data_IF_794689932123
#
_entry.id   IF_794689932123
#
_cell.length_a   1.000
_cell.length_b   1.000
_cell.length_c   1.000
_cell.angle_alpha   90.00
_cell.angle_beta   90.00
_cell.angle_gamma   90.00
#
_symmetry.space_group_name_H-M   'P 1'
#
loop_
_entity.id
_entity.type
_entity.pdbx_description
1 polymer ?
#
# COMPACT_ATOMS: atom_id res chain seq x y z
N UNK A 1 9.97 7.90 -19.14
CA UNK A 1 9.58 6.76 -20.08
C UNK A 1 8.42 7.58 -20.24
N UNK A 2 7.69 7.83 -21.37
CA UNK A 2 6.47 8.29 -21.42
C UNK A 2 5.64 7.48 -21.99
N UNK A 3 4.64 7.03 -20.89
CA UNK A 3 3.04 6.17 -20.69
C UNK A 3 2.59 6.38 -21.96
N UNK A 4 2.46 5.71 -23.04
CA UNK A 4 1.86 5.85 -24.14
C UNK A 4 0.86 5.21 -24.31
N UNK A 5 -0.60 5.47 -24.24
CA UNK A 5 -1.97 4.56 -25.19
C UNK A 5 -2.02 3.32 -25.81
N UNK A 6 -2.05 2.65 -25.75
CA UNK A 6 -1.91 1.13 -26.99
C UNK A 6 -3.35 0.33 -26.98
N UNK A 7 -3.94 0.32 -25.68
CA UNK A 7 -5.50 -0.14 -25.83
C UNK A 7 -6.37 0.77 -25.18
N UNK A 8 -7.65 0.51 -25.31
CA UNK A 8 -8.82 1.11 -24.87
C UNK A 8 -8.91 1.14 -23.86
N UNK A 9 -8.62 -0.25 -23.22
CA UNK A 9 -8.56 -0.22 -21.86
C UNK A 9 -7.52 0.04 -20.52
N UNK A 10 -7.85 0.49 -19.60
CA UNK A 10 -6.37 0.76 -18.64
C UNK A 10 -6.63 0.31 -17.29
N UNK A 11 -5.58 -0.56 -16.77
CA UNK A 11 -5.59 -1.35 -15.42
C UNK A 11 -4.63 -1.00 -14.65
N UNK A 12 -4.70 -0.26 -13.32
CA UNK A 12 -3.79 0.76 -12.43
C UNK A 12 -3.86 -0.76 -11.56
N UNK A 13 -2.41 -1.05 -10.99
CA UNK A 13 -1.91 -2.30 -9.71
C UNK A 13 -1.26 -1.56 -8.95
N UNK A 14 -2.20 -1.79 -7.65
CA UNK A 14 -1.36 -1.05 -6.84
C UNK A 14 0.27 -2.66 -6.09
N UNK A 15 0.87 -2.41 -5.56
CA UNK A 15 2.15 -3.30 -5.74
C UNK A 15 2.31 -3.93 -4.01
N UNK A 16 2.20 -3.27 -3.01
CA UNK A 16 2.44 -3.71 -2.19
C UNK A 16 0.88 -4.23 -1.24
N UNK A 17 1.08 -5.73 -1.09
CA UNK A 17 -0.62 -6.48 -0.56
C UNK A 17 -1.15 -6.73 -1.16
N UNK A 18 -1.03 -6.34 -3.08
CA UNK A 18 -2.15 -6.43 -3.80
C UNK A 18 -0.96 -7.40 -4.86
N UNK A 19 -0.12 -6.91 -5.41
CA UNK A 19 0.96 -7.76 -6.48
C UNK A 19 1.45 -8.70 -5.30
N UNK A 20 1.64 -8.24 -4.39
CA UNK A 20 3.11 -9.05 -3.51
C UNK A 20 2.96 -8.99 -1.78
N UNK A 21 2.76 -10.07 -1.31
CA UNK A 21 3.21 -9.91 0.15
C UNK A 21 3.72 -9.40 0.80
N UNK A 22 4.31 -8.42 0.05
CA UNK A 22 5.22 -7.50 0.62
C UNK A 22 4.87 -6.53 2.24
N UNK A 23 3.52 -6.13 1.67
CA UNK A 23 2.99 -5.66 2.68
C UNK A 23 3.09 -6.27 4.31
N UNK A 24 3.04 -7.29 4.39
CA UNK A 24 2.31 -8.24 5.53
C UNK A 24 4.17 -8.55 5.82
N UNK A 25 5.00 -8.75 5.02
CA UNK A 25 6.61 -8.80 5.41
C UNK A 25 7.34 -7.91 5.86
N UNK A 26 6.70 -6.65 5.16
CA UNK A 26 7.33 -5.45 5.54
C UNK A 26 6.69 -4.90 7.33
N UNK A 27 5.95 -5.41 7.77
CA UNK A 27 5.48 -5.06 9.17
C UNK A 27 5.97 -5.94 10.20
N UNK A 28 6.12 -7.18 9.43
CA UNK A 28 6.66 -8.43 10.39
C UNK A 28 8.02 -8.83 10.59
N UNK A 29 8.71 -8.26 9.54
CA UNK A 29 10.53 -8.67 9.70
C UNK A 29 11.21 -7.09 9.58
N UNK A 30 10.21 -5.94 9.71
CA UNK A 30 10.70 -4.64 9.50
C UNK A 30 10.57 -3.66 10.76
N UNK A 31 8.93 -2.97 10.41
CA UNK A 31 8.69 -1.97 11.17
C UNK A 31 8.45 -2.44 12.75
N UNK A 32 7.44 -4.10 12.96
CA UNK A 32 8.03 -4.23 14.28
C UNK A 32 9.11 -4.56 14.84
N UNK A 33 10.23 -5.36 14.81
CA UNK A 33 10.67 -5.38 15.07
C UNK A 33 12.37 -4.35 15.45
N UNK A 34 11.71 -3.67 14.60
CA UNK A 34 12.48 -2.22 14.70
C UNK A 34 11.93 -1.33 15.66
N UNK A 35 10.26 -0.92 15.80
CA UNK A 35 9.85 -0.67 17.11
C UNK A 35 10.27 -1.07 18.19
N UNK A 36 9.99 -2.24 18.51
CA UNK A 36 10.25 -3.43 19.96
C UNK A 36 12.13 -3.03 20.16
N UNK A 37 13.10 -2.79 19.07
CA UNK A 37 14.53 -2.30 19.65
C UNK A 37 14.40 -1.08 19.93
N UNK A 38 13.63 0.26 19.09
CA UNK A 38 14.26 1.75 19.13
C UNK A 38 13.15 2.01 20.36
N UNK A 39 12.45 1.71 20.72
CA UNK A 39 11.31 2.28 21.46
C UNK A 39 11.51 0.92 22.83
N UNK A 40 12.38 0.14 23.01
CA UNK A 40 12.60 -0.61 23.86
C UNK A 40 11.29 -1.41 24.91
N UNK A 41 10.40 -2.00 23.72
CA UNK A 41 9.34 -2.53 24.66
C UNK A 41 9.65 -3.56 25.33
N UNK A 42 9.32 -3.64 26.56
CA UNK A 42 9.47 -4.77 27.40
C UNK A 42 8.83 -6.23 26.61
N UNK A 43 9.60 -7.20 26.99
CA UNK A 43 9.41 -8.24 26.29
C UNK A 43 7.96 -9.11 26.50
N UNK A 44 7.33 -9.05 27.71
CA UNK A 44 6.15 -9.33 28.19
C UNK A 44 5.09 -8.93 27.43
N UNK A 45 4.93 -7.20 26.82
CA UNK A 45 4.35 -7.15 26.09
C UNK A 45 4.82 -6.59 24.59
N UNK A 46 5.67 -7.11 23.81
CA UNK A 46 5.98 -7.22 22.74
C UNK A 46 4.77 -8.36 21.76
N UNK A 47 4.76 -9.84 22.26
CA UNK A 47 3.54 -10.35 21.90
C UNK A 47 2.37 -9.11 21.07
N UNK A 48 1.86 -8.32 22.27
CA UNK A 48 0.41 -7.80 22.32
C UNK A 48 1.10 -6.38 21.43
N UNK A 49 2.04 -5.88 21.48
CA UNK A 49 2.46 -5.30 20.53
C UNK A 49 2.40 -5.24 19.02
N UNK A 50 2.49 -6.18 18.75
CA UNK A 50 2.56 -6.80 17.51
C UNK A 50 1.67 -7.31 16.79
N UNK A 51 0.40 -7.63 17.60
CA UNK A 51 -1.03 -7.88 17.03
C UNK A 51 -1.37 -6.60 17.11
N UNK A 52 -1.42 -6.08 17.88
CA UNK A 52 -1.66 -4.51 17.43
C UNK A 52 -1.33 -3.84 16.48
N UNK A 53 -0.12 -3.92 16.00
CA UNK A 53 0.79 -3.56 14.67
C UNK A 53 -0.03 -3.92 13.82
N UNK A 54 -0.06 -5.31 13.43
CA UNK A 54 -0.78 -6.11 12.30
C UNK A 54 -2.19 -5.79 12.41
N UNK A 55 -3.34 -5.67 13.31
CA UNK A 55 -4.39 -5.01 13.20
C UNK A 55 -4.09 -3.82 12.40
N UNK A 56 -3.91 -2.91 13.24
CA UNK A 56 -4.16 -1.15 12.68
C UNK A 56 -3.09 -1.74 11.35
N UNK A 57 -2.17 -1.67 10.81
CA UNK A 57 -1.50 -1.28 9.68
C UNK A 57 -1.98 -2.77 8.41
N UNK A 58 -2.02 -3.48 9.17
CA UNK A 58 -2.69 -5.22 7.53
C UNK A 58 -4.47 -5.31 7.71
N UNK A 59 -5.52 -5.39 9.17
CA UNK A 59 -6.12 -6.13 9.04
C UNK A 59 -7.30 -5.21 9.74
N UNK A 60 -7.29 -3.78 9.11
CA UNK A 60 -8.54 -2.74 9.76
C UNK A 60 -8.68 -1.83 8.62
N UNK A 61 -9.54 -1.24 8.71
CA UNK A 61 -9.98 -0.02 8.05
C UNK A 61 -8.97 1.13 7.54
N UNK A 62 -8.17 0.89 8.48
CA UNK A 62 -6.74 1.82 8.75
C UNK A 62 -5.08 1.11 7.66
N UNK A 63 -5.68 -0.26 7.30
CA UNK A 63 -4.97 -1.08 6.16
C UNK A 63 -4.38 0.33 5.16
N UNK A 64 -2.93 0.26 5.48
CA UNK A 64 -2.22 0.92 4.14
C UNK A 64 -2.01 2.11 4.38
N UNK A 65 -2.17 2.07 5.71
CA UNK A 65 -1.73 3.67 6.35
C UNK A 65 -0.25 3.81 6.16
N UNK A 66 -0.02 5.24 6.32
CA UNK A 66 1.43 5.77 6.57
C UNK A 66 2.36 5.14 7.62
N UNK A 67 3.27 4.74 7.20
CA UNK A 67 4.14 4.07 8.84
C UNK A 67 4.29 5.26 9.87
N UNK A 68 4.16 6.57 9.91
CA UNK A 68 4.22 7.27 10.92
C UNK A 68 2.92 7.37 11.81
N UNK A 69 1.74 7.63 11.01
CA UNK A 69 0.41 7.33 11.80
C UNK A 69 0.12 5.84 12.10
N UNK A 70 0.48 5.11 11.90
CA UNK A 70 0.31 3.48 11.74
C UNK A 70 1.09 2.86 13.46
N UNK A 71 2.52 3.90 13.31
CA UNK A 71 3.35 3.34 14.61
C UNK A 71 2.59 3.95 15.86
N UNK A 72 2.11 5.65 15.50
CA UNK A 72 1.59 6.14 16.77
C UNK A 72 0.32 5.36 17.31
N UNK A 73 -0.76 5.06 16.33
CA UNK A 73 -1.92 4.61 16.66
C UNK A 73 -1.39 3.61 17.35
N UNK A 74 -0.44 2.91 16.97
CA UNK A 74 -0.14 1.34 17.60
C UNK A 74 0.30 1.71 19.11
N UNK A 75 1.28 2.80 19.40
CA UNK A 75 1.56 3.05 20.85
C UNK A 75 0.48 3.36 21.47
N UNK A 76 -0.78 4.49 21.18
CA UNK A 76 -2.31 4.44 21.57
C UNK A 76 -2.74 3.24 22.02
N UNK A 77 -3.00 2.53 21.21
CA UNK A 77 -3.71 1.41 21.47
C UNK A 77 -2.89 0.67 22.07
N UNK A 78 -1.35 0.76 22.03
CA UNK A 78 -1.16 -0.23 23.47
C UNK A 78 -0.96 0.48 24.76
N UNK A 79 -1.00 1.39 25.06
CA UNK A 79 -1.52 2.02 26.13
C UNK A 79 -2.75 1.93 26.69
N UNK A 80 -3.45 1.70 25.43
CA UNK A 80 -5.29 1.53 26.34
C UNK A 80 -5.37 0.45 26.33
N UNK A 81 -4.88 -0.84 25.80
CA UNK A 81 -5.19 -1.95 26.05
C UNK A 81 -4.40 -2.43 27.07
N UNK A 82 -3.13 -1.96 27.53
CA UNK A 82 -1.99 -2.80 28.62
C UNK A 82 -1.92 -2.02 29.12
N UNK A 83 -2.07 -0.57 29.43
CA UNK A 83 -1.66 0.45 30.52
C UNK A 83 -0.36 0.56 29.98
N UNK A 84 0.52 0.32 29.13
CA UNK A 84 1.97 0.54 28.51
C UNK A 84 2.38 1.44 28.01
N UNK A 85 2.87 2.34 28.47
CA UNK A 85 3.39 3.68 27.27
C UNK A 85 4.91 3.65 27.13
N UNK A 86 5.15 4.28 25.59
CA UNK A 86 6.67 4.05 25.34
C UNK A 86 6.78 5.70 25.36
N UNK A 87 6.55 6.42 26.38
CA UNK A 87 6.40 7.69 26.68
C UNK A 87 5.82 8.78 26.27
N UNK A 88 6.08 10.27 26.29
CA UNK A 88 5.15 11.02 26.11
C UNK A 88 5.33 11.39 24.52
N UNK A 89 3.93 10.97 23.32
CA UNK A 89 4.03 10.87 21.69
C UNK A 89 3.64 12.10 21.38
N UNK A 90 3.07 13.39 21.96
CA UNK A 90 3.36 14.70 21.84
C UNK A 90 3.53 15.37 20.31
N UNK A 91 5.04 15.27 20.46
CA UNK A 91 5.78 16.30 19.57
C UNK A 91 5.62 15.06 17.99
N UNK A 92 5.53 13.85 18.21
CA UNK A 92 5.58 12.73 17.24
C UNK A 92 4.07 13.22 16.40
N UNK A 93 2.75 13.39 17.33
CA UNK A 93 1.66 13.94 16.91
C UNK A 93 1.65 14.80 15.97
N UNK A 94 2.33 16.20 16.98
CA UNK A 94 2.58 17.14 16.05
C UNK A 94 3.43 17.08 14.55
N UNK A 95 4.64 16.38 14.59
CA UNK A 95 4.69 16.11 13.50
C UNK A 95 3.88 15.37 12.05
N UNK A 96 2.89 14.50 12.39
CA UNK A 96 2.20 13.83 12.00
C UNK A 96 0.92 15.21 11.29
N UNK A 97 0.83 15.81 11.89
CA UNK A 97 -0.21 16.95 11.76
C UNK A 97 0.11 18.24 11.44
N UNK A 98 1.48 18.05 11.42
CA UNK A 98 2.43 19.61 10.60
C UNK A 98 2.05 20.16 8.97
N UNK A 99 1.61 19.05 8.39
CA UNK A 99 1.66 19.36 6.46
C UNK A 99 2.94 18.60 6.22
N UNK A 100 4.42 18.71 6.71
CA UNK A 100 5.25 17.92 6.05
C UNK A 100 5.11 17.05 5.89
N UNK A 101 5.54 16.14 4.67
CA UNK A 101 5.62 14.90 4.21
C UNK A 101 6.03 13.77 4.95
N UNK A 102 4.99 13.16 5.24
CA UNK A 102 5.27 12.06 6.63
C UNK A 102 6.16 10.79 5.81
N UNK A 103 7.37 11.15 5.46
CA UNK A 103 8.64 10.43 5.18
C UNK A 103 10.11 10.80 5.58
N UNK A 104 11.05 10.22 5.90
CA UNK A 104 12.63 10.50 6.41
C UNK A 104 13.10 11.83 6.28
N UNK A 105 12.89 12.08 4.77
CA UNK A 105 13.02 13.57 4.11
C UNK A 105 12.28 14.56 5.01
N UNK A 106 11.25 14.31 4.94
CA UNK A 106 9.68 15.27 5.72
C UNK A 106 10.34 15.32 7.05
N UNK A 107 10.72 14.30 7.76
CA UNK A 107 11.00 14.43 9.35
C UNK A 107 12.10 15.08 9.67
N UNK A 108 12.87 14.97 8.48
CA UNK A 108 14.21 15.40 8.85
C UNK A 108 14.29 17.47 8.92
N UNK A 109 13.50 17.40 7.79
CA UNK A 109 12.94 18.60 7.20
C UNK A 109 12.28 19.60 8.50
N UNK A 110 11.11 18.38 9.39
CA UNK A 110 10.35 19.45 10.20
C UNK A 110 11.37 19.67 11.66
N UNK A 111 12.03 18.36 11.93
CA UNK A 111 13.37 18.67 13.20
C UNK A 111 14.31 19.64 13.30
N UNK A 112 14.80 19.77 11.72
CA UNK A 112 15.37 21.75 11.76
C UNK A 112 15.08 22.49 12.66
N UNK A 113 13.96 22.63 12.71
CA UNK A 113 12.87 23.53 13.25
C UNK A 113 12.32 23.61 14.67
N UNK A 114 11.82 21.77 14.93
CA UNK A 114 11.34 21.50 16.02
C UNK A 114 12.28 19.90 16.32
N UNK A 115 13.38 20.68 17.53
CA UNK A 115 14.40 19.31 17.64
C UNK A 115 13.60 18.63 18.77
N UNK A 116 13.66 17.20 18.93
CA UNK A 116 12.97 16.29 19.88
C UNK A 116 13.70 15.06 20.25
N UNK A 117 13.73 14.88 21.08
CA UNK A 117 14.53 13.06 21.39
C UNK A 117 13.54 12.53 21.01
N UNK A 118 12.38 12.39 20.91
CA UNK A 118 11.36 11.65 20.95
C UNK A 118 11.17 11.21 18.70
N UNK A 119 11.48 12.50 18.59
CA UNK A 119 11.50 12.35 16.76
C UNK A 119 12.89 12.18 16.00
N UNK A 120 13.81 11.59 17.00
CA UNK A 120 15.00 11.78 16.78
C UNK A 120 15.31 9.85 16.56
N UNK A 121 13.98 9.28 18.09
CA UNK A 121 13.71 7.88 18.21
C UNK A 121 13.00 7.23 16.77
N UNK A 122 11.89 8.12 16.22
CA UNK A 122 11.27 7.84 14.97
C UNK A 122 11.93 7.75 14.52
N UNK A 123 13.07 8.57 13.31
CA UNK A 123 13.94 8.54 12.38
C UNK A 123 14.64 7.69 12.91
N UNK A 124 15.29 7.33 13.58
CA UNK A 124 16.23 5.96 13.94
C UNK A 124 15.18 4.76 13.78
N UNK A 125 13.90 4.90 13.96
CA UNK A 125 13.44 3.53 13.63
C UNK A 125 12.72 3.33 12.45
N UNK A 126 12.40 4.26 11.52
CA UNK A 126 12.21 4.51 10.15
C UNK A 126 13.20 4.10 9.79
N UNK A 127 14.21 4.32 9.81
CA UNK A 127 15.91 3.86 8.80
C UNK A 127 16.16 2.48 9.27
N UNK A 128 16.37 2.20 10.28
CA UNK A 128 15.94 0.80 10.99
C UNK A 128 15.57 -0.07 10.21
N UNK A 129 13.60 0.51 10.04
CA UNK A 129 13.01 -0.86 9.32
C UNK A 129 13.34 -0.58 7.98
N UNK A 130 13.80 0.23 7.08
CA UNK A 130 14.54 0.21 5.64
C UNK A 130 15.57 -0.94 5.66
N UNK A 131 16.65 -0.81 6.62
CA UNK A 131 17.37 -1.39 7.03
C UNK A 131 17.00 -3.30 6.95
N UNK A 132 15.96 -3.25 7.97
CA UNK A 132 15.42 -4.49 8.06
C UNK A 132 14.90 -4.84 6.87
N UNK A 133 14.06 -4.28 6.02
CA UNK A 133 13.32 -4.63 4.96
C UNK A 133 14.29 -5.13 3.90
N UNK A 134 15.31 -4.25 3.74
CA UNK A 134 16.47 -4.45 2.56
C UNK A 134 17.37 -5.91 2.88
N UNK A 135 17.70 -6.22 3.98
CA UNK A 135 18.13 -7.63 4.40
C UNK A 135 17.12 -8.98 4.21
N UNK A 136 16.10 -8.93 4.83
CA UNK A 136 14.98 -9.47 4.86
C UNK A 136 13.80 -10.09 4.01
N UNK A 137 14.05 -9.01 3.44
CA UNK A 137 12.71 -9.19 2.30
C UNK A 137 13.50 -9.03 0.55
N UNK A 138 14.33 -9.69 0.48
CA UNK A 138 14.87 -10.49 -1.43
C UNK A 138 14.11 -11.58 -1.99
N UNK A 139 13.63 -11.40 -3.16
CA UNK A 139 12.72 -11.90 -3.62
C UNK A 139 11.75 -12.13 -3.48
N UNK A 140 10.64 -11.18 -2.91
CA UNK A 140 9.67 -11.34 -2.85
C UNK A 140 8.54 -12.09 -4.29
N UNK A 141 7.91 -13.21 -3.83
CA UNK A 141 7.54 -13.79 -5.13
C UNK A 141 5.70 -13.31 -5.18
N UNK A 142 5.44 -12.81 -6.68
CA UNK A 142 3.87 -12.33 -6.77
C UNK A 142 2.63 -12.97 -6.23
N UNK A 143 1.53 -12.63 -6.21
CA UNK A 143 1.11 -13.80 -5.73
C UNK A 143 0.61 -14.79 -6.99
N UNK A 144 0.19 -16.08 -6.76
CA UNK A 144 0.58 -17.33 -7.36
C UNK A 144 -0.47 -16.57 -9.22
N UNK A 145 -1.77 -16.17 -8.93
CA UNK A 145 -2.43 -16.07 -10.29
C UNK A 145 -2.10 -15.18 -11.20
N UNK A 146 -0.88 -14.00 -10.64
CA UNK A 146 -0.82 -12.75 -11.03
C UNK A 146 -0.08 -12.70 -12.69
N UNK A 147 1.06 -14.03 -12.77
CA UNK A 147 1.75 -13.78 -14.21
C UNK A 147 0.54 -14.12 -15.05
N UNK A 148 -0.21 -15.23 -15.10
CA UNK A 148 -1.45 -15.54 -16.17
C UNK A 148 -2.10 -14.42 -16.11
N UNK A 149 -2.72 -13.38 -15.26
CA UNK A 149 -3.76 -12.34 -15.31
C UNK A 149 -3.35 -11.43 -16.13
N UNK A 150 -1.93 -10.95 -15.48
CA UNK A 150 -1.45 -10.43 -16.15
C UNK A 150 -1.14 -10.43 -17.79
N UNK A 151 -0.40 -11.58 -18.22
CA UNK A 151 -0.98 -11.92 -19.59
C UNK A 151 -2.26 -11.95 -20.46
N UNK A 152 -3.28 -12.55 -19.99
CA UNK A 152 -4.66 -12.31 -20.16
C UNK A 152 -4.85 -10.34 -19.82
N UNK A 153 -4.74 -10.17 -18.89
CA UNK A 153 -4.97 -8.36 -18.98
C UNK A 153 -4.25 -7.80 -20.31
N UNK A 154 -3.16 -7.62 -20.61
CA UNK A 154 -2.14 -7.45 -21.88
C UNK A 154 -2.92 -7.08 -22.84
N UNK A 155 -4.12 -8.32 -23.31
CA UNK A 155 -4.61 -8.80 -24.78
C UNK A 155 -5.92 -7.84 -24.85
N UNK A 156 -6.33 -6.67 -23.62
CA UNK A 156 -7.13 -5.54 -23.97
C UNK A 156 -6.60 -4.70 -23.50
N UNK A 157 -5.65 -4.30 -22.50
CA UNK A 157 -5.43 -3.46 -21.93
C UNK A 157 -4.23 -2.76 -20.99
N UNK A 158 -3.90 -1.10 -21.48
CA UNK A 158 -2.40 -1.18 -20.99
C UNK A 158 -2.69 -1.10 -19.37
N UNK A 159 -1.12 -1.55 -18.59
CA UNK A 159 -0.88 -1.94 -17.33
C UNK A 159 -0.20 -0.97 -16.89
N UNK A 160 -0.25 -0.63 -15.78
CA UNK A 160 0.44 0.42 -14.83
C UNK A 160 0.46 0.35 -13.62
N UNK A 161 1.74 0.22 -12.58
CA UNK A 161 1.57 0.20 -11.65
C UNK A 161 1.27 1.43 -10.83
N UNK A 162 0.83 1.40 -9.91
CA UNK A 162 0.49 2.86 -9.18
C UNK A 162 0.46 2.59 -7.60
N UNK A 163 1.76 3.02 -6.99
CA UNK A 163 1.59 3.26 -6.12
C UNK A 163 2.51 3.86 -5.06
N UNK A 164 2.41 4.23 -3.93
CA UNK A 164 2.43 4.73 -2.61
C UNK A 164 4.71 4.50 -1.99
N UNK A 165 4.93 3.34 -2.98
CA UNK A 165 6.41 2.71 -2.35
C UNK A 165 7.27 3.86 -3.47
N UNK A 166 8.67 3.98 -3.25
CA UNK A 166 9.35 4.12 -3.71
C UNK A 166 10.08 3.90 -5.56
N UNK A 167 9.77 4.48 -5.94
CA UNK A 167 10.12 4.05 -7.33
C UNK A 167 11.43 2.78 -7.84
N UNK A 168 12.14 3.39 -6.91
CA UNK A 168 13.20 2.54 -7.36
C UNK A 168 12.82 1.08 -6.14
N UNK A 169 12.14 0.55 -5.28
CA UNK A 169 11.90 -0.58 -4.76
C UNK A 169 11.18 -1.06 -5.84
N UNK A 170 10.17 -0.24 -6.67
CA UNK A 170 9.46 -1.23 -7.18
C UNK A 170 9.75 -1.75 -7.94
N UNK A 171 10.24 -0.93 -8.77
CA UNK A 171 11.38 -1.22 -10.58
C UNK A 171 12.02 -2.56 -9.86
N UNK A 172 12.42 -2.49 -8.71
CA UNK A 172 13.81 -3.54 -8.40
C UNK A 172 12.71 -4.76 -7.88
N UNK A 173 11.68 -4.64 -7.45
CA UNK A 173 10.88 -5.89 -6.82
C UNK A 173 9.89 -6.68 -8.27
N UNK A 174 9.99 -5.89 -9.06
CA UNK A 174 8.77 -6.32 -10.29
C UNK A 174 9.79 -6.44 -10.93
N UNK A 175 10.97 -6.11 -11.65
CA UNK A 175 11.82 -6.79 -12.60
C UNK A 175 12.74 -8.03 -11.85
N UNK A 176 13.13 -8.10 -10.58
CA UNK A 176 13.30 -9.76 -9.68
C UNK A 176 12.40 -10.64 -10.02
N UNK A 177 11.13 -10.35 -9.86
CA UNK A 177 9.62 -11.33 -10.19
C UNK A 177 9.19 -11.85 -11.22
N UNK A 178 10.29 -10.91 -12.56
CA UNK A 178 10.25 -11.40 -13.85
C UNK A 178 8.68 -11.08 -14.41
N UNK A 179 7.74 -10.17 -13.89
CA UNK A 179 6.70 -9.62 -14.31
C UNK A 179 6.97 -8.11 -15.00
N UNK A 180 8.05 -7.24 -14.67
CA UNK A 180 7.91 -6.12 -15.16
C UNK A 180 7.31 -5.66 -16.58
N UNK A 181 8.11 -6.99 -17.24
CA UNK A 181 7.83 -6.56 -19.22
C UNK A 181 6.23 -6.48 -19.26
N UNK A 182 5.95 -6.89 -18.34
CA UNK A 182 4.07 -7.26 -18.37
C UNK A 182 2.88 -6.15 -18.00
N UNK A 183 3.75 -4.84 -17.57
CA UNK A 183 3.40 -3.53 -17.48
C UNK A 183 4.23 -2.28 -18.35
N UNK A 184 2.94 -1.48 -19.03
CA UNK A 184 3.62 -0.02 -19.54
C UNK A 184 4.14 0.67 -18.84
N UNK A 185 4.19 0.91 -17.52
CA UNK A 185 4.84 1.58 -16.85
C UNK A 185 4.48 1.51 -15.40
N UNK A 186 5.63 2.29 -14.41
CA UNK A 186 5.87 2.53 -13.04
C UNK A 186 5.92 3.50 -12.52
N UNK A 187 4.60 4.01 -11.67
CA UNK A 187 4.60 4.73 -10.83
C UNK A 187 4.71 4.44 -9.28
N UNK A 188 5.83 5.25 -9.12
CA UNK A 188 6.18 5.20 -7.63
C UNK A 188 5.27 6.79 -7.29
N UNK A 189 5.93 6.62 -5.45
CA UNK A 189 5.33 7.93 -4.71
C UNK A 189 6.04 9.16 -5.39
N UNK A 190 7.48 9.26 -6.14
CA UNK A 190 7.90 10.52 -6.81
C UNK A 190 6.80 10.89 -7.71
N UNK A 191 6.38 9.87 -8.46
CA UNK A 191 5.33 10.43 -9.58
C UNK A 191 3.91 11.12 -8.73
N UNK A 192 3.84 11.52 -7.08
CA UNK A 192 2.43 11.79 -6.70
C UNK A 192 1.77 10.49 -6.05
N UNK A 193 0.66 11.25 -5.79
CA UNK A 193 -0.52 10.34 -4.68
C UNK A 193 -1.09 9.47 -6.24
N UNK A 194 -1.54 7.96 -5.73
CA UNK A 194 -2.33 7.43 -6.36
C UNK A 194 -3.35 7.34 -7.03
N UNK A 195 -3.87 9.17 -6.61
CA UNK A 195 -5.41 9.66 -7.32
C UNK A 195 -4.33 10.54 -8.54
N UNK A 196 -3.80 11.25 -8.07
CA UNK A 196 -2.65 11.90 -9.58
C UNK A 196 -2.33 10.97 -10.26
N UNK A 197 -1.56 10.10 -10.35
CA UNK A 197 -0.82 8.52 -11.07
C UNK A 197 -2.54 7.96 -11.96
N UNK A 198 -3.60 8.02 -11.14
CA UNK A 198 -4.40 7.55 -12.21
C UNK A 198 -5.12 8.76 -12.99
N UNK A 199 -4.85 9.81 -12.15
CA UNK A 199 -5.45 11.21 -13.15
C UNK A 199 -4.15 11.12 -14.33
N UNK A 200 -3.07 10.77 -13.68
CA UNK A 200 -2.09 11.19 -15.41
C UNK A 200 -2.80 10.15 -16.27
N UNK A 201 -3.10 8.94 -16.11
CA UNK A 201 -3.45 7.96 -17.03
C UNK A 201 -4.54 8.30 -17.81
N UNK A 202 -5.47 9.00 -16.93
CA UNK A 202 -6.45 9.48 -17.76
C UNK A 202 -6.70 10.30 -18.66
N UNK A 203 -5.46 11.43 -18.36
CA UNK A 203 -5.49 12.46 -19.14
C UNK A 203 -5.04 11.70 -20.69
N UNK A 204 -4.68 10.40 -21.31
CA UNK A 204 -3.70 9.82 -22.30
C UNK A 204 -5.19 9.38 -22.95
N UNK A 205 -6.57 9.82 -22.41
CA UNK A 205 -7.74 9.49 -23.49
C UNK A 205 -8.06 8.48 -23.09
N UNK A 206 -8.24 7.74 -21.86
CA UNK A 206 -9.02 6.49 -21.84
C UNK A 206 -10.13 7.22 -21.02
N UNK A 207 -11.08 6.21 -21.14
CA UNK A 207 -12.29 6.79 -20.74
C UNK A 207 -12.70 6.23 -18.99
N UNK A 208 -13.69 6.92 -18.46
CA UNK A 208 -13.50 6.32 -17.08
C UNK A 208 -13.94 4.94 -16.50
N UNK A 209 -14.74 4.85 -17.65
CA UNK A 209 -15.47 2.99 -17.45
C UNK A 209 -14.91 2.49 -18.23
N UNK A 210 -13.65 2.73 -18.50
CA UNK A 210 -12.69 1.95 -19.38
C UNK A 210 -11.29 1.70 -18.64
N UNK A 211 -11.53 2.27 -17.12
CA UNK A 211 -10.24 2.36 -16.36
C UNK A 211 -10.50 1.48 -14.97
N UNK A 212 -9.81 0.53 -14.62
CA UNK A 212 -9.76 -0.04 -13.57
C UNK A 212 -8.46 -0.34 -12.48
N UNK A 213 -8.91 0.31 -11.24
CA UNK A 213 -7.85 0.58 -10.52
C UNK A 213 -8.22 -0.70 -9.39
N UNK A 214 -6.94 -1.41 -9.09
CA UNK A 214 -6.56 -3.01 -8.53
C UNK A 214 -5.98 -2.64 -7.23
N UNK A 215 -6.87 -2.84 -5.77
CA UNK A 215 -5.90 -2.47 -4.40
C UNK A 215 -6.60 -3.25 -3.10
N UNK A 216 -6.37 -3.60 -2.55
CA UNK A 216 -6.12 -3.77 -1.20
C UNK A 216 -6.24 -3.18 -0.02
N UNK A 217 -6.28 -2.06 -0.09
CA UNK A 217 -6.61 -0.64 0.92
C UNK A 217 -7.80 0.04 0.95
N UNK A 218 -8.37 0.79 1.72
CA UNK A 218 -9.47 1.63 1.55
C UNK A 218 -8.55 2.77 0.99
N UNK A 219 -7.17 3.57 0.96
CA UNK A 219 -6.75 4.49 0.28
C UNK A 219 -6.98 4.06 -0.90
N UNK A 220 -7.07 3.04 -1.89
CA UNK A 220 -6.79 2.71 -3.13
C UNK A 220 -8.63 3.15 -3.98
N UNK A 221 -9.08 2.52 -3.08
CA UNK A 221 -10.76 3.09 -3.25
C UNK A 221 -10.87 4.84 -3.52
N UNK A 222 -10.78 5.21 -2.57
CA UNK A 222 -10.91 6.80 -1.94
C UNK A 222 -9.43 7.42 -3.41
N UNK A 223 -8.56 6.68 -3.64
CA UNK A 223 -7.82 7.07 -5.48
C UNK A 223 -8.35 7.28 -6.37
N UNK A 224 -9.06 5.56 -6.59
CA UNK A 224 -10.06 5.33 -7.66
C UNK A 224 -11.09 6.15 -7.52
N UNK A 225 -11.92 6.44 -6.89
CA UNK A 225 -13.44 7.11 -6.69
C UNK A 225 -13.06 8.74 -7.20
N UNK A 226 -11.66 9.03 -6.11
CA UNK A 226 -11.43 10.86 -6.76
C UNK A 226 -10.33 10.60 -8.17
N UNK A 227 -10.24 9.95 -8.33
CA UNK A 227 -10.33 9.89 -9.81
C UNK A 227 -11.32 9.82 -11.11
N UNK A 228 -12.50 9.16 -10.39
CA UNK A 228 -13.43 9.07 -11.06
C UNK A 228 -13.38 7.33 -12.00
N UNK A 229 -12.49 6.68 -11.31
CA UNK A 229 -12.49 5.17 -12.28
C UNK A 229 -12.94 4.17 -11.53
N UNK A 230 -12.96 2.97 -11.87
CA UNK A 230 -13.48 1.69 -11.29
C UNK A 230 -12.51 1.03 -10.76
N UNK A 231 -12.79 0.67 -9.74
CA UNK A 231 -12.21 -0.23 -8.36
C UNK A 231 -12.37 -1.61 -8.56
N UNK A 232 -11.69 -2.62 -8.09
CA UNK A 232 -11.79 -3.74 -7.79
C UNK A 232 -10.56 -4.05 -6.40
N UNK A 233 -11.26 -4.55 -5.34
CA UNK A 233 -10.62 -4.89 -4.28
C UNK A 233 -10.27 -6.22 -4.26
N UNK A 234 -8.86 -6.40 -3.44
CA UNK A 234 -8.04 -7.45 -3.58
C UNK A 234 -7.94 -7.40 -2.16
N UNK A 235 -8.67 -8.85 -1.77
CA UNK A 235 -9.03 -9.31 -0.05
C UNK A 235 -7.98 -9.44 0.72
N UNK A 236 -7.77 -8.89 1.85
CA UNK A 236 -6.42 -9.27 2.75
C UNK A 236 -6.98 -10.60 2.77
N UNK A 237 -5.52 -11.55 3.12
CA UNK A 237 -5.81 -13.27 3.48
C UNK A 237 -6.27 -13.88 2.55
N UNK A 238 -7.05 -13.15 1.45
CA UNK A 238 -7.71 -13.63 0.11
C UNK A 238 -7.20 -13.64 -1.36
N UNK A 239 -5.57 -13.10 -1.27
CA UNK A 239 -5.25 -12.28 -2.21
C UNK A 239 -5.55 -13.22 -3.58
N UNK A 240 -5.12 -14.61 -3.55
CA UNK A 240 -4.88 -15.27 -4.79
C UNK A 240 -6.55 -16.00 -5.14
N UNK A 241 -7.30 -15.95 -4.29
CA UNK A 241 -8.69 -15.94 -4.05
C UNK A 241 -9.00 -14.79 -5.09
N UNK A 242 -8.75 -13.57 -5.18
CA UNK A 242 -9.39 -11.99 -5.72
C UNK A 242 -8.76 -12.28 -7.06
N UNK A 243 -7.52 -12.71 -7.08
CA UNK A 243 -6.72 -12.82 -8.40
C UNK A 243 -7.62 -13.75 -9.46
N UNK A 244 -7.66 -14.78 -8.65
CA UNK A 244 -8.36 -15.87 -9.44
C UNK A 244 -10.14 -15.44 -10.02
N UNK A 245 -10.33 -15.05 -9.17
CA UNK A 245 -11.99 -14.04 -9.30
C UNK A 245 -11.58 -13.31 -10.55
N UNK A 246 -10.79 -12.44 -10.30
CA UNK A 246 -10.34 -11.39 -11.24
C UNK A 246 -9.93 -11.86 -12.84
N UNK A 247 -8.87 -13.24 -12.22
CA UNK A 247 -8.86 -13.45 -14.12
C UNK A 247 -10.05 -14.92 -14.51
N UNK A 248 -10.57 -15.19 -14.16
CA UNK A 248 -12.03 -16.26 -14.43
C UNK A 248 -13.12 -15.40 -14.92
N UNK A 249 -13.25 -13.60 -14.03
CA UNK A 249 -15.05 -13.69 -14.21
C UNK A 249 -14.51 -12.15 -14.09
N UNK A 250 -14.38 -11.31 -13.22
CA UNK A 250 -14.28 -10.10 -13.27
C UNK A 250 -13.64 -9.12 -14.61
N UNK A 251 -12.90 -9.30 -14.89
CA UNK A 251 -12.01 -8.96 -15.98
C UNK A 251 -12.57 -8.87 -17.38
N UNK A 252 -13.17 -9.97 -17.46
CA UNK A 252 -14.35 -10.08 -18.47
C UNK A 252 -15.21 -9.86 -18.53
N UNK A 253 -16.15 -9.16 -17.40
CA UNK A 253 -16.86 -8.51 -16.85
C UNK A 253 -16.58 -6.62 -17.38
N UNK A 254 -15.31 -6.70 -17.05
CA UNK A 254 -14.89 -5.15 -17.09
C UNK A 254 -14.68 -4.88 -18.91
N UNK A 255 -14.11 -5.66 -19.41
CA UNK A 255 -13.86 -5.70 -20.49
C UNK A 255 -15.27 -5.15 -21.78
N UNK A 256 -16.31 -6.28 -21.83
CA UNK A 256 -17.65 -6.44 -21.61
C UNK A 256 -18.64 -5.21 -21.19
N UNK A 257 -17.83 -4.60 -20.54
CA UNK A 257 -18.99 -3.28 -19.89
C UNK A 257 -19.70 -3.81 -18.59
N UNK A 258 -20.03 -4.94 -18.54
CA UNK A 258 -20.69 -5.41 -17.42
C UNK A 258 -20.20 -5.10 -15.88
N UNK A 259 -19.05 -4.68 -15.81
CA UNK A 259 -18.37 -4.14 -14.19
C UNK A 259 -18.63 -3.04 -14.05
N UNK A 260 -19.64 -2.68 -13.45
CA UNK A 260 -20.33 -1.51 -13.13
C UNK A 260 -20.29 -0.97 -11.87
N UNK A 261 -20.60 -0.13 -11.03
CA UNK A 261 -20.89 0.77 -9.70
C UNK A 261 -21.67 -0.12 -9.02
N UNK A 262 -22.57 -0.38 -9.37
CA UNK A 262 -23.26 -1.23 -8.57
C UNK A 262 -22.21 -2.88 -8.13
N UNK A 263 -21.69 -3.61 -9.31
CA UNK A 263 -20.95 -4.67 -9.18
C UNK A 263 -19.47 -4.28 -8.34
N UNK A 264 -18.80 -2.99 -8.04
CA UNK A 264 -18.07 -2.63 -7.39
C UNK A 264 -18.14 -2.58 -6.55
N UNK A 265 -19.28 -1.66 -6.13
CA UNK A 265 -19.80 -1.44 -4.75
C UNK A 265 -20.19 -2.58 -3.67
N UNK A 266 -20.56 -3.54 -4.44
CA UNK A 266 -21.11 -5.39 -3.72
C UNK A 266 -19.80 -5.84 -3.37
N UNK A 267 -18.90 -5.68 -4.26
CA UNK A 267 -17.11 -5.91 -4.16
C UNK A 267 -16.55 -5.41 -2.69
N UNK A 268 -16.64 -4.05 -3.03
CA UNK A 268 -16.44 -3.42 -1.76
C UNK A 268 -16.66 -3.26 -0.03
N UNK A 269 -18.08 -3.39 -0.08
CA UNK A 269 -18.66 -3.47 1.06
C UNK A 269 -18.25 -5.22 1.65
N UNK A 270 -17.96 -6.33 0.84
CA UNK A 270 -17.35 -7.80 1.30
C UNK A 270 -15.85 -7.31 1.72
N UNK A 271 -15.09 -6.44 1.41
CA UNK A 271 -13.83 -6.09 1.14
C UNK A 271 -13.67 -5.73 2.64
N UNK A 272 -14.57 -4.26 3.06
CA UNK A 272 -14.38 -3.75 4.16
C UNK A 272 -14.98 -4.52 5.44
N UNK A 273 -15.83 -5.44 4.49
CA UNK A 273 -16.34 -6.65 5.93
C UNK A 273 -15.30 -7.08 6.82
N UNK A 274 -14.49 -7.23 6.01
CA UNK A 274 -12.62 -8.31 5.84
C UNK A 274 -12.51 -7.65 7.11
N UNK A 275 -12.56 -6.02 7.22
CA UNK A 275 -11.31 -5.22 7.85
C UNK A 275 -11.53 -4.71 9.29
N UNK A 276 -13.45 -4.92 9.53
CA UNK A 276 -13.98 -4.67 10.73
C UNK A 276 -13.70 -5.52 11.99
#
# INVERSE_FOLDING_TARGET
MDFIKQNDFFVGIDSDGTAFDSMRIKHTLSFIPAAIEVFGIDEKYQQQFTQIEEKINLYSLTRGINRFPGLLMSFEELKRQMHYSVGDTTDFEKYINSGFPLSNKGLSDYMKKNPSELLKKVMKWSILSDIYFDKGCEGIEPFSPIPKTLKKMQEAADIMVVSAASQKGLERDWSQSGISQSVSFIAGQEFGKKKEQLLFAKEKGYSPDKMLMLGDAPGDFEAAEGAGVLFYPIIPRQEEKSWEELFNKYFDMFVNGEYTKEVQNHLYEKFIDTLK
#
